data_IF_282379886553
#
_entry.id   IF_282379886553
#
_cell.length_a   1.000
_cell.length_b   1.000
_cell.length_c   1.000
_cell.angle_alpha   90.00
_cell.angle_beta   90.00
_cell.angle_gamma   90.00
#
_symmetry.space_group_name_H-M   'P 1'
#
loop_
_entity.id
_entity.type
_entity.pdbx_description
1 polymer ?
#
# COMPACT_ATOMS: atom_id res chain seq x y z
N UNK A 1 39.74 40.80 -5.08
CA UNK A 1 39.33 42.48 -3.87
C UNK A 1 41.26 42.46 -4.14
N UNK A 2 42.54 41.94 -3.79
CA UNK A 2 43.90 41.96 -3.91
C UNK A 2 44.70 42.71 -5.30
N UNK A 3 43.79 42.51 -5.92
CA UNK A 3 44.13 42.83 -7.42
C UNK A 3 43.77 44.28 -7.87
N UNK A 4 42.87 44.36 -7.62
CA UNK A 4 41.88 46.03 -7.36
C UNK A 4 42.55 47.16 -6.26
N UNK A 5 43.55 47.15 -5.54
CA UNK A 5 44.07 48.21 -4.82
C UNK A 5 45.77 47.58 -4.52
N UNK A 6 46.26 47.02 -5.55
CA UNK A 6 47.99 47.20 -5.46
C UNK A 6 48.64 48.20 -5.35
N UNK A 7 49.09 48.94 -4.32
CA UNK A 7 50.06 49.74 -4.07
C UNK A 7 50.02 50.27 -2.98
N UNK A 8 48.58 50.28 -2.25
CA UNK A 8 48.17 51.42 -1.21
C UNK A 8 48.40 49.93 0.13
N UNK A 9 48.24 50.63 1.16
CA UNK A 9 48.32 50.24 2.45
C UNK A 9 47.59 48.98 2.80
N UNK A 10 46.33 49.25 2.43
CA UNK A 10 45.15 47.87 2.44
C UNK A 10 45.17 46.63 1.80
N UNK A 11 46.36 46.89 0.84
CA UNK A 11 46.57 45.76 -0.05
C UNK A 11 48.00 44.97 0.40
N UNK A 12 48.71 46.06 1.47
CA UNK A 12 49.96 45.05 2.22
C UNK A 12 49.08 44.65 3.50
N UNK A 13 47.95 45.07 4.01
CA UNK A 13 48.10 44.13 5.51
C UNK A 13 46.68 42.97 4.97
N UNK A 14 45.91 42.72 3.52
CA UNK A 14 45.48 41.93 2.99
C UNK A 14 46.24 40.68 2.55
N UNK A 15 47.15 41.25 2.10
CA UNK A 15 48.82 39.99 1.66
C UNK A 15 48.78 39.25 2.88
N UNK A 16 49.54 40.08 3.43
CA UNK A 16 49.92 39.74 5.44
C UNK A 16 48.75 38.55 6.27
N UNK A 17 47.74 39.00 6.23
CA UNK A 17 46.84 37.77 6.46
C UNK A 17 46.28 36.77 5.20
N UNK A 18 46.59 37.00 4.20
CA UNK A 18 46.36 35.54 3.35
C UNK A 18 47.71 34.90 3.79
N UNK A 19 48.89 35.28 3.45
CA UNK A 19 50.22 34.48 3.56
C UNK A 19 50.20 33.64 5.17
N UNK A 20 49.42 34.45 5.97
CA UNK A 20 49.61 33.90 8.03
C UNK A 20 48.35 32.88 7.90
N UNK A 21 47.25 32.60 6.68
CA UNK A 21 46.39 31.90 6.55
C UNK A 21 46.83 30.62 5.60
N UNK A 22 47.90 30.89 4.56
CA UNK A 22 48.01 30.27 3.51
C UNK A 22 49.07 29.11 3.98
N UNK A 23 50.57 30.01 4.02
CA UNK A 23 51.41 29.59 4.63
C UNK A 23 51.96 29.23 6.40
N UNK A 24 50.71 30.02 6.96
CA UNK A 24 51.03 29.65 8.56
C UNK A 24 50.14 28.51 8.99
N UNK A 25 49.27 28.11 8.07
CA UNK A 25 47.91 27.35 8.62
C UNK A 25 46.79 28.44 9.61
N UNK A 26 46.89 29.24 9.81
CA UNK A 26 46.04 30.09 10.67
C UNK A 26 44.83 30.60 10.16
N UNK A 27 43.74 30.40 11.49
CA UNK A 27 42.49 30.90 11.59
C UNK A 27 42.37 32.37 11.00
N UNK A 28 41.94 32.72 10.35
CA UNK A 28 41.27 34.45 10.20
C UNK A 28 41.42 35.50 11.39
N UNK A 29 41.18 34.78 12.13
CA UNK A 29 40.64 35.12 13.91
C UNK A 29 42.20 35.06 14.16
N UNK A 30 43.37 34.18 14.02
CA UNK A 30 44.71 34.52 15.00
C UNK A 30 45.41 34.95 13.71
N UNK A 31 45.22 34.62 12.54
CA UNK A 31 45.88 35.81 10.92
C UNK A 31 46.37 37.18 11.50
N UNK A 32 44.93 37.83 11.93
CA UNK A 32 44.72 39.46 12.42
C UNK A 32 44.78 39.56 13.39
N UNK A 33 45.05 38.60 14.47
CA UNK A 33 45.00 39.35 15.88
C UNK A 33 46.10 38.56 16.63
N UNK A 34 46.74 37.59 16.28
CA UNK A 34 47.62 36.63 17.16
C UNK A 34 48.86 37.96 17.84
N UNK A 35 49.27 37.73 19.19
CA UNK A 35 50.23 38.63 19.68
C UNK A 35 51.86 38.66 19.18
N UNK A 36 52.13 37.50 18.44
CA UNK A 36 53.39 37.11 17.79
C UNK A 36 53.32 37.56 16.49
N UNK A 37 52.53 37.13 15.74
CA UNK A 37 52.64 36.92 14.12
C UNK A 37 51.20 37.92 13.42
N UNK A 38 50.07 38.15 14.16
CA UNK A 38 49.06 39.18 13.97
C UNK A 38 49.22 39.77 12.77
N UNK A 39 48.63 40.38 11.58
CA UNK A 39 48.59 41.59 11.23
C UNK A 39 48.61 42.73 11.60
N UNK A 40 47.89 42.92 12.86
CA UNK A 40 47.46 44.27 13.66
C UNK A 40 48.53 44.83 14.08
N UNK A 41 50.00 43.89 14.27
CA UNK A 41 50.94 44.53 14.98
C UNK A 41 51.75 45.36 13.73
N UNK A 42 51.54 45.26 12.70
CA UNK A 42 52.09 45.96 11.72
C UNK A 42 51.02 47.24 11.02
N UNK A 43 49.77 47.01 11.26
CA UNK A 43 48.73 47.79 10.85
C UNK A 43 47.36 47.81 12.09
N UNK A 44 48.43 49.11 13.05
CA UNK A 44 47.11 49.05 14.32
C UNK A 44 46.16 50.34 14.09
N UNK A 45 45.22 49.92 13.41
CA UNK A 45 44.10 50.79 13.43
C UNK A 45 42.90 50.08 13.89
N UNK A 46 41.97 50.85 14.82
CA UNK A 46 41.33 50.34 15.67
C UNK A 46 39.76 50.10 14.86
N UNK A 47 39.79 50.85 13.26
CA UNK A 47 38.72 50.41 12.51
C UNK A 47 38.82 49.29 11.55
N UNK A 48 40.24 48.79 11.57
CA UNK A 48 40.71 47.43 10.76
C UNK A 48 39.89 46.29 12.22
N UNK A 49 40.21 46.33 12.98
CA UNK A 49 40.31 45.88 14.47
C UNK A 49 38.67 45.46 14.28
N UNK A 50 38.05 46.59 14.61
CA UNK A 50 36.21 46.60 15.06
C UNK A 50 35.93 45.87 13.51
N UNK A 51 36.04 46.07 12.04
CA UNK A 51 35.50 45.67 11.39
C UNK A 51 35.79 43.90 11.17
N UNK A 52 36.93 43.55 11.27
CA UNK A 52 37.85 42.27 10.89
C UNK A 52 37.17 41.40 12.54
N UNK A 53 36.78 41.89 13.45
CA UNK A 53 36.47 41.41 14.22
C UNK A 53 34.49 41.03 14.14
N UNK A 54 33.94 42.08 13.73
CA UNK A 54 32.51 42.06 13.30
C UNK A 54 32.37 41.28 12.03
N UNK A 55 33.46 40.34 11.07
CA UNK A 55 33.06 40.05 9.96
C UNK A 55 33.31 38.45 10.24
N UNK A 56 34.32 38.48 11.24
CA UNK A 56 34.74 37.05 12.19
C UNK A 56 33.36 36.32 12.37
N UNK A 57 32.91 37.47 13.59
CA UNK A 57 31.52 36.92 14.28
C UNK A 57 30.97 36.70 12.86
N UNK A 58 30.25 37.62 12.18
CA UNK A 58 29.62 37.11 11.77
C UNK A 58 29.29 36.34 10.82
N UNK A 59 30.55 35.71 10.15
CA UNK A 59 31.00 34.49 9.50
C UNK A 59 30.45 33.48 10.58
N UNK A 60 31.01 33.32 12.37
CA UNK A 60 30.49 32.35 13.00
C UNK A 60 29.33 31.95 13.34
N UNK A 61 28.24 33.38 13.37
CA UNK A 61 26.58 32.97 13.10
C UNK A 61 26.44 32.85 12.29
N UNK A 62 26.61 32.81 11.02
CA UNK A 62 26.30 32.40 9.57
C UNK A 62 26.30 30.86 9.69
N UNK A 63 27.41 30.47 10.10
CA UNK A 63 27.83 28.87 9.87
C UNK A 63 27.02 27.93 10.99
N UNK A 64 26.91 28.98 12.27
CA UNK A 64 25.72 28.26 13.61
C UNK A 64 24.36 28.03 13.03
N UNK A 65 23.44 28.97 12.08
CA UNK A 65 22.69 28.99 11.27
C UNK A 65 22.59 27.81 10.65
N UNK A 66 23.36 27.86 9.44
CA UNK A 66 23.78 26.97 8.81
C UNK A 66 23.58 24.92 9.47
N UNK A 67 24.36 25.08 10.40
CA UNK A 67 24.50 23.86 10.89
C UNK A 67 23.27 23.43 11.63
N UNK A 68 22.38 24.89 12.14
CA UNK A 68 20.98 24.41 12.82
C UNK A 68 20.16 24.09 12.11
N UNK A 69 20.38 24.55 10.82
CA UNK A 69 19.57 24.34 9.53
C UNK A 69 19.59 23.06 9.16
N UNK A 70 20.61 22.17 9.49
CA UNK A 70 21.18 21.29 8.99
C UNK A 70 20.73 19.98 9.65
N UNK A 71 20.49 20.13 11.00
CA UNK A 71 19.96 19.51 12.06
C UNK A 71 18.49 19.12 12.12
N UNK A 72 17.84 20.29 11.49
CA UNK A 72 16.63 20.32 11.74
C UNK A 72 15.94 19.94 10.26
N UNK A 73 16.83 19.68 9.23
CA UNK A 73 16.10 18.87 7.81
C UNK A 73 16.80 17.35 8.17
N UNK A 74 17.96 17.03 9.09
CA UNK A 74 18.38 15.71 9.21
C UNK A 74 17.26 15.00 10.06
N UNK A 75 17.12 15.78 10.90
CA UNK A 75 15.49 15.67 12.15
C UNK A 75 14.15 15.43 11.36
N UNK A 76 13.90 16.06 10.74
CA UNK A 76 13.11 15.84 9.41
C UNK A 76 13.10 14.69 8.65
N UNK A 77 14.18 14.35 7.83
CA UNK A 77 14.05 13.56 7.11
C UNK A 77 13.85 12.08 8.13
N UNK A 78 14.25 12.01 9.34
CA UNK A 78 14.45 10.98 10.42
C UNK A 78 12.98 10.71 10.69
N UNK A 79 11.97 11.80 10.18
CA UNK A 79 10.96 11.82 10.70
C UNK A 79 9.88 11.14 9.74
N UNK A 80 10.50 11.83 8.65
CA UNK A 80 9.79 10.82 6.94
C UNK A 80 10.33 9.39 7.33
N UNK A 81 11.27 9.15 7.57
CA UNK A 81 11.28 7.73 7.29
C UNK A 81 10.67 6.77 8.13
N UNK A 82 10.26 7.28 9.79
CA UNK A 82 9.65 6.58 10.57
C UNK A 82 8.63 6.77 10.21
N UNK A 83 7.80 7.72 9.38
CA UNK A 83 6.10 7.50 8.70
C UNK A 83 6.19 6.35 7.68
N UNK A 84 7.39 6.61 6.96
CA UNK A 84 6.78 5.63 5.70
C UNK A 84 7.25 4.23 6.01
N UNK A 85 7.92 3.58 7.77
CA UNK A 85 7.79 2.70 8.15
C UNK A 85 6.16 2.27 8.51
N UNK A 86 6.01 3.15 9.93
CA UNK A 86 4.61 3.64 9.55
C UNK A 86 3.58 2.98 8.38
N UNK A 87 3.66 3.87 7.52
CA UNK A 87 2.75 3.53 6.37
C UNK A 87 2.97 2.48 5.54
N UNK A 88 3.94 1.52 5.07
CA UNK A 88 4.80 0.73 5.08
C UNK A 88 4.18 -0.59 6.13
N UNK A 89 3.72 -0.90 7.32
CA UNK A 89 3.25 -1.49 8.47
C UNK A 89 1.78 -1.95 8.30
N UNK A 90 1.07 -0.19 7.74
CA UNK A 90 -0.19 -0.35 7.59
C UNK A 90 -0.70 -0.85 6.59
N UNK A 91 -0.03 -0.78 5.09
CA UNK A 91 -0.48 -1.37 4.17
C UNK A 91 -0.05 -2.58 4.18
N UNK A 92 0.65 -3.19 4.88
CA UNK A 92 1.08 -4.54 4.92
C UNK A 92 -0.33 -5.55 5.13
N UNK A 93 -0.57 -5.26 6.18
CA UNK A 93 -2.00 -5.30 6.75
C UNK A 93 -3.07 -5.52 5.56
N UNK A 94 -3.14 -4.52 4.87
CA UNK A 94 -3.74 -4.22 4.11
C UNK A 94 -4.04 -5.12 2.65
N UNK A 95 -2.66 -5.45 2.39
CA UNK A 95 -2.24 -5.97 1.30
C UNK A 95 -2.25 -7.65 1.68
N UNK A 96 -2.27 -7.89 2.64
CA UNK A 96 -2.28 -9.10 3.35
C UNK A 96 -3.94 -9.53 3.28
N UNK A 97 -4.63 -8.71 3.61
CA UNK A 97 -6.36 -8.70 3.69
C UNK A 97 -7.14 -9.28 2.06
N UNK A 98 -5.95 -7.95 0.98
CA UNK A 98 -6.94 -8.25 0.04
C UNK A 98 -6.35 -9.40 -0.58
N UNK A 99 -4.56 -10.05 -0.70
CA UNK A 99 -4.32 -11.30 -0.91
C UNK A 99 -4.81 -12.10 -0.51
N UNK A 100 -5.32 -12.12 0.76
CA UNK A 100 -6.06 -13.91 1.23
C UNK A 100 -7.67 -13.60 0.62
N UNK A 101 -8.22 -12.00 0.75
CA UNK A 101 -9.51 -12.08 -0.22
C UNK A 101 -9.77 -12.39 -1.39
N UNK A 102 -8.43 -12.34 -2.08
CA UNK A 102 -8.76 -12.83 -3.90
C UNK A 102 -8.35 -14.22 -3.80
N UNK A 103 -7.49 -14.55 -3.25
CA UNK A 103 -6.48 -16.11 -3.23
C UNK A 103 -7.69 -17.41 -3.08
N UNK A 104 -8.24 -16.65 -1.34
CA UNK A 104 -8.92 -17.76 -0.60
C UNK A 104 -10.55 -17.24 -0.45
N UNK A 105 -10.69 -16.27 0.70
CA UNK A 105 -12.14 -16.14 0.76
C UNK A 105 -12.92 -15.53 0.15
N UNK A 106 -12.71 -15.21 -1.52
CA UNK A 106 -13.77 -14.92 -2.32
C UNK A 106 -14.41 -16.30 -3.13
N UNK A 107 -13.14 -16.70 -3.72
CA UNK A 107 -13.66 -18.13 -4.12
C UNK A 107 -13.89 -19.00 -3.42
N UNK A 108 -13.86 -18.84 -2.24
CA UNK A 108 -14.51 -19.66 -1.04
C UNK A 108 -16.37 -19.50 -0.85
N UNK A 109 -16.18 -18.57 -1.00
CA UNK A 109 -17.68 -18.02 -0.64
C UNK A 109 -18.58 -18.02 -2.41
N UNK A 110 -17.81 -17.43 -2.87
CA UNK A 110 -18.24 -18.10 -4.65
C UNK A 110 -18.82 -19.23 -4.47
N UNK A 111 -17.48 -20.36 -4.19
CA UNK A 111 -18.46 -21.58 -4.43
C UNK A 111 -19.60 -21.95 -3.52
N UNK A 112 -19.86 -21.81 -2.57
CA UNK A 112 -20.59 -21.90 -1.02
C UNK A 112 -22.13 -21.71 -2.09
N UNK A 113 -21.69 -20.20 -2.24
CA UNK A 113 -22.96 -19.62 -3.34
C UNK A 113 -23.52 -20.61 -4.19
N UNK A 114 -22.55 -20.65 -5.09
CA UNK A 114 -23.14 -21.69 -6.38
C UNK A 114 -24.01 -23.18 -5.91
N UNK A 115 -23.12 -23.63 -4.69
CA UNK A 115 -23.66 -24.94 -4.05
C UNK A 115 -24.98 -24.69 -3.46
N UNK A 116 -25.11 -23.78 -2.85
CA UNK A 116 -27.33 -23.23 -2.07
C UNK A 116 -27.87 -23.02 -3.54
N UNK A 117 -27.47 -22.23 -3.98
CA UNK A 117 -28.38 -21.90 -5.71
C UNK A 117 -28.54 -23.47 -6.30
N UNK A 118 -27.34 -24.75 -6.76
CA UNK A 118 -28.03 -25.72 -6.81
C UNK A 118 -28.34 -26.39 -6.03
N UNK A 119 -28.68 -26.54 -4.70
CA UNK A 119 -29.34 -27.06 -2.70
C UNK A 119 -30.75 -26.41 -3.33
N UNK A 120 -31.31 -25.40 -3.68
CA UNK A 120 -32.20 -24.75 -3.83
C UNK A 120 -33.09 -25.28 -4.85
N UNK A 121 -32.37 -25.61 -5.99
CA UNK A 121 -33.29 -25.72 -7.27
C UNK A 121 -33.39 -27.30 -7.04
N UNK A 122 -32.39 -27.64 -6.49
CA UNK A 122 -32.62 -29.35 -6.18
C UNK A 122 -33.86 -30.06 -5.65
N UNK A 123 -34.04 -28.63 -4.76
CA UNK A 123 -35.35 -29.27 -3.19
C UNK A 123 -36.64 -28.65 -4.27
N UNK A 124 -36.35 -27.83 -4.99
CA UNK A 124 -37.82 -27.09 -5.52
C UNK A 124 -37.87 -27.90 -6.82
N UNK A 125 -37.52 -28.74 -7.20
CA UNK A 125 -37.29 -29.77 -8.11
C UNK A 125 -38.50 -31.36 -7.92
N UNK A 126 -37.54 -31.79 -6.59
CA UNK A 126 -38.14 -32.61 -6.06
C UNK A 126 -39.07 -32.31 -5.24
N UNK A 127 -39.95 -31.78 -4.75
CA UNK A 127 -40.94 -31.46 -4.04
C UNK A 127 -41.98 -31.08 -4.87
N UNK A 128 -41.46 -30.58 -6.46
CA UNK A 128 -43.07 -30.43 -8.02
C UNK A 128 -42.76 -32.29 -8.17
N UNK A 129 -41.92 -32.78 -8.20
CA UNK A 129 -41.91 -34.38 -8.63
C UNK A 129 -43.19 -34.77 -7.67
N UNK A 130 -42.93 -34.91 -6.44
CA UNK A 130 -43.70 -35.22 -5.44
C UNK A 130 -45.10 -34.57 -5.36
N UNK A 131 -45.40 -33.82 -5.66
CA UNK A 131 -46.65 -33.33 -5.78
C UNK A 131 -47.64 -33.73 -6.81
N UNK A 132 -46.82 -34.19 -8.08
CA UNK A 132 -46.86 -34.90 -9.40
C UNK A 132 -47.39 -36.29 -9.18
N UNK A 133 -46.86 -36.71 -8.41
CA UNK A 133 -46.76 -38.50 -8.34
C UNK A 133 -47.96 -38.69 -7.20
N UNK A 134 -48.38 -37.72 -6.26
CA UNK A 134 -49.37 -38.08 -4.93
C UNK A 134 -50.93 -37.52 -5.35
N UNK A 135 -51.22 -37.00 -6.47
CA UNK A 135 -52.16 -36.68 -7.07
C UNK A 135 -52.49 -35.07 -6.01
N UNK A 136 -53.06 -33.92 -6.18
CA UNK A 136 -52.87 -32.50 -6.27
C UNK A 136 -53.92 -32.89 -4.96
N UNK A 137 -54.84 -33.82 -4.35
CA UNK A 137 -55.54 -33.68 -3.26
C UNK A 137 -54.83 -34.32 -1.67
N UNK A 138 -54.32 -34.70 -2.33
CA UNK A 138 -53.29 -35.00 -0.54
C UNK A 138 -52.39 -34.22 -0.33
N UNK A 139 -52.01 -33.35 -0.95
CA UNK A 139 -51.12 -32.24 -0.53
C UNK A 139 -51.36 -30.80 -0.08
N UNK A 140 -53.16 -30.58 -0.84
CA UNK A 140 -53.25 -29.37 -0.62
C UNK A 140 -53.61 -28.42 0.45
N UNK A 141 -53.72 -29.86 1.63
CA UNK A 141 -53.45 -29.27 3.03
C UNK A 141 -52.66 -28.69 3.65
N UNK A 142 -51.56 -28.72 3.10
CA UNK A 142 -50.17 -28.73 3.98
C UNK A 142 -49.41 -27.42 3.71
N UNK A 143 -50.00 -26.14 2.68
CA UNK A 143 -49.80 -24.81 2.53
C UNK A 143 -48.88 -25.07 1.25
N UNK A 144 -48.03 -26.22 0.92
CA UNK A 144 -47.32 -26.83 0.07
C UNK A 144 -47.79 -25.74 -1.36
N UNK A 145 -48.64 -25.69 -1.51
CA UNK A 145 -49.34 -25.26 -3.00
C UNK A 145 -49.02 -23.63 -2.64
N UNK A 146 -49.50 -22.91 -1.25
CA UNK A 146 -48.88 -20.95 -1.48
C UNK A 146 -47.60 -20.90 -1.55
N UNK A 147 -45.88 -22.48 -1.77
CA UNK A 147 -44.85 -22.07 -1.65
C UNK A 147 -44.60 -22.20 -2.59
N UNK A 148 -45.15 -23.09 -3.59
CA UNK A 148 -44.79 -22.91 -5.08
C UNK A 148 -45.32 -21.41 -5.97
N UNK A 149 -46.42 -20.71 -5.37
CA UNK A 149 -46.98 -19.84 -5.90
C UNK A 149 -45.82 -18.47 -5.80
N UNK A 150 -44.94 -18.43 -4.55
CA UNK A 150 -43.94 -17.33 -3.77
C UNK A 150 -42.54 -17.96 -4.63
N UNK A 151 -42.19 -19.40 -4.55
CA UNK A 151 -41.43 -19.38 -5.34
C UNK A 151 -41.67 -19.86 -6.70
N UNK A 152 -41.89 -19.02 -8.24
CA UNK A 152 -42.56 -19.21 -8.92
C UNK A 152 -41.34 -19.66 -10.11
N UNK A 153 -41.54 -21.32 -9.94
CA UNK A 153 -40.32 -22.06 -10.91
C UNK A 153 -39.72 -21.74 -11.96
N UNK A 154 -41.14 -21.87 -13.27
CA UNK A 154 -41.00 -21.46 -13.91
C UNK A 154 -39.60 -20.43 -14.32
N UNK A 155 -39.57 -19.34 -13.75
CA UNK A 155 -39.19 -17.88 -13.84
C UNK A 155 -37.56 -18.53 -12.58
N UNK A 156 -37.21 -19.28 -12.11
CA UNK A 156 -36.13 -19.64 -11.13
C UNK A 156 -34.42 -19.36 -12.03
N UNK A 157 -33.58 -18.77 -11.87
CA UNK A 157 -32.77 -18.63 -12.79
C UNK A 157 -31.99 -19.80 -12.82
N UNK A 158 -31.58 -20.76 -13.39
CA UNK A 158 -30.92 -21.97 -13.41
C UNK A 158 -29.42 -21.79 -12.94
N UNK A 159 -29.05 -22.52 -11.90
CA UNK A 159 -27.84 -22.69 -11.13
C UNK A 159 -26.50 -22.45 -12.38
N UNK A 160 -26.50 -22.66 -13.76
CA UNK A 160 -25.24 -23.23 -14.37
C UNK A 160 -25.39 -21.55 -15.14
N UNK A 161 -26.42 -20.73 -15.51
CA UNK A 161 -26.42 -19.33 -15.55
C UNK A 161 -26.04 -18.97 -14.10
N UNK A 162 -26.12 -18.82 -12.52
CA UNK A 162 -25.48 -18.46 -11.73
C UNK A 162 -23.95 -19.00 -11.24
N UNK A 163 -23.82 -20.15 -11.71
CA UNK A 163 -22.43 -20.21 -11.63
C UNK A 163 -21.52 -19.21 -13.06
N UNK A 164 -21.37 -19.33 -13.85
CA UNK A 164 -20.93 -18.77 -14.98
C UNK A 164 -20.99 -17.39 -14.45
N UNK A 165 -22.29 -16.68 -14.32
CA UNK A 165 -21.81 -15.03 -13.59
C UNK A 165 -20.81 -15.06 -12.69
N UNK A 166 -21.09 -15.71 -11.40
CA UNK A 166 -20.01 -15.96 -10.50
C UNK A 166 -18.56 -16.09 -10.96
N UNK A 167 -18.44 -17.45 -11.46
CA UNK A 167 -16.94 -17.15 -12.67
C UNK A 167 -16.49 -16.08 -12.92
N UNK A 168 -17.66 -15.61 -13.69
CA UNK A 168 -16.84 -14.17 -14.50
C UNK A 168 -16.60 -13.14 -13.43
N UNK A 169 -17.33 -12.75 -12.21
CA UNK A 169 -16.99 -12.17 -10.99
C UNK A 169 -15.51 -12.42 -10.35
N UNK A 170 -15.45 -13.54 -10.39
CA UNK A 170 -13.95 -13.83 -9.29
C UNK A 170 -12.86 -13.33 -10.44
N UNK A 171 -13.21 -13.95 -11.42
CA UNK A 171 -12.27 -13.53 -12.75
C UNK A 171 -11.65 -11.69 -12.68
N UNK A 172 -12.92 -11.17 -12.64
CA UNK A 172 -12.60 -9.58 -12.32
C UNK A 172 -12.02 -9.36 -11.31
N UNK A 173 -12.34 -9.43 -9.80
CA UNK A 173 -12.04 -9.30 -8.54
C UNK A 173 -10.72 -9.64 -8.73
N UNK A 174 -10.41 -10.85 -8.91
CA UNK A 174 -9.07 -11.14 -9.10
C UNK A 174 -8.22 -10.26 -9.68
N UNK A 175 -8.71 -9.69 -11.00
CA UNK A 175 -8.01 -8.85 -11.82
C UNK A 175 -7.97 -7.69 -11.25
N UNK A 176 -8.89 -7.27 -10.59
CA UNK A 176 -8.95 -5.85 -9.96
C UNK A 176 -7.70 -5.88 -8.85
N UNK A 177 -7.62 -6.63 -8.09
CA UNK A 177 -7.18 -6.99 -6.75
C UNK A 177 -5.83 -7.18 -6.88
N UNK A 178 -5.20 -7.94 -7.51
CA UNK A 178 -4.00 -7.72 -8.22
C UNK A 178 -3.41 -6.86 -8.87
N UNK A 179 -4.08 -5.94 -9.71
CA UNK A 179 -3.31 -4.82 -10.42
C UNK A 179 -3.14 -3.68 -9.05
N UNK A 180 -4.49 -3.50 -7.93
CA UNK A 180 -4.21 -2.81 -7.08
C UNK A 180 -2.77 -2.95 -6.06
N UNK A 181 -2.97 -4.62 -5.66
CA UNK A 181 -1.79 -5.13 -4.76
C UNK A 181 -0.42 -5.01 -5.60
N UNK A 182 -0.03 -5.20 -6.50
CA UNK A 182 1.19 -4.83 -7.29
C UNK A 182 1.80 -3.09 -7.29
N UNK A 183 0.72 -2.18 -7.16
CA UNK A 183 0.90 -0.72 -7.09
C UNK A 183 1.36 -0.48 -5.87
N UNK A 184 1.17 -1.10 -5.17
CA UNK A 184 0.87 -1.16 -3.80
C UNK A 184 2.16 -1.44 -2.91
N UNK A 185 2.32 -2.45 -3.18
CA UNK A 185 3.75 -3.27 -2.80
C UNK A 185 4.97 -3.04 -3.86
N UNK A 186 4.81 -3.26 -5.01
CA UNK A 186 6.09 -2.79 -5.51
C UNK A 186 6.07 -1.87 -6.64
N UNK A 187 5.21 -0.94 -6.58
CA UNK A 187 4.63 0.09 -7.56
C UNK A 187 4.49 -0.14 -9.13
N UNK A 188 4.41 0.79 -9.69
CA UNK A 188 4.08 0.53 -11.23
C UNK A 188 5.20 -0.31 -12.29
N UNK A 189 4.91 -1.83 -11.60
CA UNK A 189 5.61 -2.38 -12.30
C UNK A 189 4.93 -3.93 -13.25
N UNK A 190 4.62 -3.59 -14.74
CA UNK A 190 4.16 -4.56 -15.34
C UNK A 190 4.73 -5.63 -15.84
N UNK A 191 5.67 -6.53 -15.52
CA UNK A 191 6.20 -7.30 -15.40
C UNK A 191 5.15 -8.32 -14.12
N UNK A 192 5.65 -7.83 -12.87
CA UNK A 192 5.20 -8.14 -11.65
C UNK A 192 3.61 -8.38 -11.82
N UNK A 193 3.01 -7.54 -12.16
CA UNK A 193 1.75 -7.53 -12.48
C UNK A 193 1.10 -8.84 -12.98
N UNK A 194 1.47 -8.93 -14.34
CA UNK A 194 1.08 -10.15 -15.14
C UNK A 194 1.47 -11.35 -14.64
N UNK A 195 2.45 -11.66 -14.01
CA UNK A 195 3.14 -12.83 -13.38
C UNK A 195 2.18 -12.69 -12.27
N UNK A 196 1.96 -12.25 -11.05
CA UNK A 196 1.06 -12.29 -9.79
C UNK A 196 -0.35 -12.69 -10.26
N UNK A 197 -0.69 -11.71 -11.52
CA UNK A 197 -1.78 -11.95 -11.83
C UNK A 197 -2.39 -13.39 -12.32
N UNK A 198 -1.36 -14.39 -13.39
CA UNK A 198 -1.61 -15.23 -13.61
C UNK A 198 -1.17 -16.48 -12.22
N UNK A 199 -0.84 -16.02 -11.54
CA UNK A 199 -0.44 -16.88 -9.94
C UNK A 199 -1.81 -16.83 -9.53
N UNK A 200 -2.16 -15.87 -9.20
CA UNK A 200 -3.76 -15.54 -8.44
C UNK A 200 -4.55 -16.14 -8.97
N UNK A 201 -4.84 -15.27 -10.37
CA UNK A 201 -5.85 -16.49 -11.42
C UNK A 201 -5.92 -17.64 -10.87
N UNK A 202 -4.63 -18.64 -11.47
CA UNK A 202 -4.63 -20.07 -11.42
C UNK A 202 -4.79 -20.46 -9.75
N UNK A 203 -4.78 -19.94 -8.90
CA UNK A 203 -5.02 -20.34 -7.19
C UNK A 203 -6.42 -20.22 -7.07
N UNK A 204 -6.99 -18.71 -7.65
CA UNK A 204 -8.57 -18.56 -7.22
C UNK A 204 -9.06 -19.38 -7.54
N UNK A 205 -9.30 -19.48 -9.43
CA UNK A 205 -10.33 -20.68 -10.24
C UNK A 205 -10.12 -21.86 -9.67
N UNK A 206 -8.72 -22.53 -9.19
CA UNK A 206 -8.66 -23.85 -8.82
C UNK A 206 -9.30 -24.12 -7.48
N UNK A 207 -9.32 -23.09 -6.89
CA UNK A 207 -9.75 -23.12 -5.27
C UNK A 207 -11.32 -23.28 -5.57
N UNK A 208 -12.03 -22.01 -6.23
CA UNK A 208 -13.19 -21.22 -6.71
C UNK A 208 -14.01 -23.24 -7.45
N UNK A 209 -13.27 -23.65 -8.37
CA UNK A 209 -14.01 -24.59 -8.86
C UNK A 209 -13.95 -26.39 -7.76
N UNK A 210 -13.22 -26.62 -7.03
CA UNK A 210 -12.96 -27.29 -6.01
C UNK A 210 -13.99 -26.78 -4.87
N UNK A 211 -13.81 -26.02 -4.58
CA UNK A 211 -14.80 -25.37 -3.24
C UNK A 211 -16.39 -25.82 -4.41
N UNK A 212 -16.87 -25.46 -5.16
CA UNK A 212 -18.13 -25.29 -5.91
C UNK A 212 -18.37 -26.78 -6.08
N UNK A 213 -17.23 -27.36 -6.76
CA UNK A 213 -17.71 -28.96 -6.42
C UNK A 213 -18.08 -29.78 -5.42
N UNK A 214 -17.41 -29.43 -4.18
CA UNK A 214 -17.62 -29.93 -2.94
C UNK A 214 -18.79 -29.23 -2.81
N UNK A 215 -19.13 -27.84 -2.80
CA UNK A 215 -20.31 -27.57 -1.73
C UNK A 215 -21.58 -28.05 -2.58
N UNK A 216 -21.56 -27.96 -4.29
CA UNK A 216 -22.89 -29.18 -5.21
C UNK A 216 -22.88 -30.60 -4.63
N UNK A 217 -22.27 -30.86 -4.41
CA UNK A 217 -22.13 -32.33 -3.85
C UNK A 217 -22.45 -32.10 -2.47
N UNK A 218 -21.44 -31.97 -1.31
CA UNK A 218 -22.06 -32.29 0.10
C UNK A 218 -23.79 -31.62 0.13
N UNK A 219 -23.84 -30.26 -0.81
CA UNK A 219 -25.49 -29.73 0.26
C UNK A 219 -26.43 -30.51 -0.84
N UNK A 220 -26.22 -31.02 -1.63
CA UNK A 220 -26.81 -32.14 -2.74
C UNK A 220 -27.17 -33.43 -1.97
N UNK A 221 -26.47 -34.04 -1.34
CA UNK A 221 -26.73 -34.74 -0.58
C UNK A 221 -27.34 -34.71 0.64
N UNK A 222 -27.03 -33.56 1.37
CA UNK A 222 -27.64 -32.87 2.55
C UNK A 222 -29.44 -32.96 2.18
N UNK A 223 -29.94 -32.32 0.94
CA UNK A 223 -31.08 -32.31 0.57
C UNK A 223 -31.77 -33.80 0.05
N UNK A 224 -31.21 -34.41 -0.50
CA UNK A 224 -31.07 -35.61 -0.50
C UNK A 224 -32.09 -36.15 0.73
N UNK A 225 -30.95 -36.36 1.73
CA UNK A 225 -31.64 -36.57 3.08
C UNK A 225 -32.44 -36.15 3.69
N UNK A 226 -32.69 -34.57 3.43
CA UNK A 226 -33.75 -34.06 4.48
C UNK A 226 -35.34 -34.16 3.54
N UNK A 227 -35.37 -34.45 1.91
CA UNK A 227 -36.07 -34.68 1.28
C UNK A 227 -37.00 -36.16 1.45
N UNK A 228 -35.78 -37.16 1.53
CA UNK A 228 -35.88 -38.62 2.12
C UNK A 228 -36.85 -38.54 3.40
N UNK A 229 -36.57 -37.61 4.32
CA UNK A 229 -37.23 -37.96 5.58
C UNK A 229 -38.90 -37.29 5.45
N UNK A 230 -39.14 -36.53 4.39
CA UNK A 230 -40.54 -36.09 3.62
C UNK A 230 -41.10 -37.47 3.37
N UNK A 231 -41.04 -38.54 2.47
CA UNK A 231 -41.35 -38.93 2.03
C UNK A 231 -41.66 -40.79 3.11
N UNK A 232 -41.14 -40.75 4.20
CA UNK A 232 -41.63 -41.93 5.04
C UNK A 232 -42.34 -41.68 6.15
#
# INVERSE_FOLDING_TARGET
>A
VAVSTQGQKSAKFFNLVSQNIQQGGMSLESAVFDRKRGAIIYFPSALIATSVRILIESVKKGLKIAAQSLMSISQYVKNIDKINERLKDLLAEIVSDMKSNMTFLAPLLAGIVVGLSAMITFILNKIQGLQVEQGTDAFGGLGFANLFDIFNLPNMVPPYFIQLSIGIYIIEVIFILTGALVVVDSGKDRLREKHELAKNLKIGILLYLATAFISVLALSVLAGFALGGLGG
#
